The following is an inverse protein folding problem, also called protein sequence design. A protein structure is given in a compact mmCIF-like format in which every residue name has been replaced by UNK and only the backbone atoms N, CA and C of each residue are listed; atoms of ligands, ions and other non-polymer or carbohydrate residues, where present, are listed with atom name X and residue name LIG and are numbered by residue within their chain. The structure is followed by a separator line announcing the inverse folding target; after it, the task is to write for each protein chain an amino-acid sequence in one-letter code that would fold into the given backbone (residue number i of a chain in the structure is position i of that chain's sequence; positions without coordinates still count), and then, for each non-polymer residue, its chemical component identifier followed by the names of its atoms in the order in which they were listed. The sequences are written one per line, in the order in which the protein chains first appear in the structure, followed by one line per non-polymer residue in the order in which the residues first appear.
data_IF_411457629182
#
_entry.id   IF_411457629182
#
_cell.length_a   1.000
_cell.length_b   1.000
_cell.length_c   1.000
_cell.angle_alpha   90.00
_cell.angle_beta   90.00
_cell.angle_gamma   90.00
#
_symmetry.space_group_name_H-M   'P 1'
#
loop_
_entity.id
_entity.type
_entity.pdbx_description
1 polymer ?
#
# COMPACT_ATOMS: atom_id res chain seq x y z
N UNK A 1 -23.12 -12.13 -41.89
CA UNK A 1 -22.35 -13.32 -42.28
C UNK A 1 -23.41 -14.17 -43.19
N UNK A 2 -22.80 -14.34 -44.37
CA UNK A 2 -23.73 -15.33 -45.10
C UNK A 2 -23.41 -16.33 -44.93
N UNK A 3 -24.57 -17.30 -45.12
CA UNK A 3 -24.40 -19.02 -44.77
C UNK A 3 -23.49 -19.64 -44.87
N UNK A 4 -22.61 -20.43 -44.37
CA UNK A 4 -21.44 -21.07 -45.30
C UNK A 4 -22.90 -22.14 -46.27
N UNK A 5 -22.31 -22.75 -47.51
CA UNK A 5 -22.83 -23.88 -48.05
C UNK A 5 -22.45 -25.15 -47.26
N UNK A 6 -23.80 -25.67 -47.17
CA UNK A 6 -24.13 -27.27 -46.71
C UNK A 6 -22.60 -28.03 -46.63
N UNK A 7 -22.15 -28.36 -47.73
CA UNK A 7 -20.88 -29.29 -48.43
C UNK A 7 -19.92 -28.72 -47.69
N UNK A 8 -19.43 -27.43 -47.58
CA UNK A 8 -17.70 -26.78 -47.22
C UNK A 8 -18.30 -26.25 -45.50
N UNK A 9 -18.70 -27.31 -44.69
CA UNK A 9 -18.70 -27.02 -43.29
C UNK A 9 -17.73 -27.96 -42.43
N UNK A 10 -16.95 -26.86 -41.33
CA UNK A 10 -16.06 -27.48 -40.60
C UNK A 10 -16.67 -27.48 -39.03
N UNK A 11 -15.94 -28.39 -38.44
CA UNK A 11 -16.17 -28.38 -37.08
C UNK A 11 -15.69 -27.31 -36.36
N UNK A 12 -15.06 -26.31 -36.34
CA UNK A 12 -14.30 -25.14 -35.83
C UNK A 12 -15.59 -23.96 -36.63
N UNK A 13 -16.72 -24.33 -37.49
CA UNK A 13 -17.71 -23.59 -37.56
C UNK A 13 -18.78 -23.75 -36.57
N UNK A 14 -18.61 -24.67 -35.73
CA UNK A 14 -19.55 -24.97 -34.67
C UNK A 14 -19.79 -24.22 -33.11
N UNK A 15 -18.47 -23.43 -33.20
CA UNK A 15 -18.06 -22.79 -32.40
C UNK A 15 -18.75 -21.50 -32.52
N UNK A 16 -19.60 -20.29 -31.65
CA UNK A 16 -19.85 -19.35 -31.73
C UNK A 16 -21.65 -19.51 -33.06
N UNK A 17 -21.42 -20.83 -33.57
CA UNK A 17 -22.78 -21.04 -34.36
C UNK A 17 -24.88 -20.94 -33.93
N UNK A 18 -24.28 -21.00 -32.74
CA UNK A 18 -25.63 -20.71 -32.45
C UNK A 18 -25.70 -19.34 -31.38
N UNK A 19 -26.78 -18.70 -31.53
CA UNK A 19 -27.20 -17.24 -30.81
C UNK A 19 -27.28 -17.47 -29.46
N UNK A 20 -26.82 -16.82 -28.35
CA UNK A 20 -26.86 -17.10 -26.67
C UNK A 20 -28.88 -16.52 -26.85
N UNK A 21 -29.32 -17.53 -25.87
CA UNK A 21 -30.52 -17.27 -25.46
C UNK A 21 -30.74 -17.19 -23.86
N UNK A 22 -31.52 -16.57 -23.51
CA UNK A 22 -32.12 -15.95 -22.00
C UNK A 22 -31.58 -17.02 -21.22
N UNK A 23 -31.95 -18.75 -20.98
CA UNK A 23 -31.18 -19.68 -20.71
C UNK A 23 -29.98 -20.31 -20.78
N UNK A 24 -29.09 -19.11 -21.66
CA UNK A 24 -27.35 -19.40 -21.69
C UNK A 24 -26.67 -18.43 -20.58
N UNK A 25 -27.63 -17.38 -20.24
CA UNK A 25 -26.95 -16.38 -19.22
C UNK A 25 -27.18 -16.42 -17.87
N UNK A 26 -26.59 -16.22 -16.98
CA UNK A 26 -26.84 -16.26 -15.55
C UNK A 26 -28.07 -15.18 -14.85
N UNK A 27 -29.10 -15.72 -13.67
CA UNK A 27 -29.79 -14.56 -13.71
C UNK A 27 -28.88 -13.51 -12.36
N UNK A 28 -27.90 -13.67 -12.00
CA UNK A 28 -27.05 -12.34 -11.57
C UNK A 28 -25.00 -12.77 -11.55
N UNK A 29 -24.57 -11.87 -12.20
CA UNK A 29 -23.74 -12.13 -12.03
C UNK A 29 -22.58 -10.94 -10.84
N UNK A 30 -21.75 -11.21 -10.21
CA UNK A 30 -21.53 -10.47 -9.15
C UNK A 30 -19.68 -10.03 -9.50
N UNK A 31 -19.40 -9.32 -10.43
CA UNK A 31 -18.04 -8.65 -10.81
C UNK A 31 -17.34 -8.38 -9.12
N UNK A 32 -15.71 -8.64 -9.10
CA UNK A 32 -15.46 -7.42 -8.10
C UNK A 32 -14.66 -6.29 -8.64
N UNK A 33 -15.39 -5.50 -8.11
CA UNK A 33 -14.54 -4.17 -9.03
C UNK A 33 -13.07 -3.89 -8.42
N UNK A 34 -12.70 -3.87 -9.85
CA UNK A 34 -11.21 -3.06 -10.00
C UNK A 34 -10.68 -1.78 -10.01
N UNK A 35 -11.83 -1.02 -9.96
CA UNK A 35 -11.64 0.43 -9.82
C UNK A 35 -10.21 1.02 -8.50
N UNK A 36 -10.73 0.47 -7.88
CA UNK A 36 -9.76 1.17 -6.86
C UNK A 36 -8.36 0.66 -7.10
N UNK A 37 -8.12 -0.82 -7.37
CA UNK A 37 -6.35 -1.51 -7.71
C UNK A 37 -5.82 -0.21 -8.91
N UNK A 38 -7.06 -0.44 -10.03
CA UNK A 38 -7.02 0.44 -11.18
C UNK A 38 -6.76 1.90 -11.00
N UNK A 39 -6.60 2.33 -9.94
CA UNK A 39 -6.32 3.59 -9.94
C UNK A 39 -4.99 3.64 -9.40
N UNK A 40 -4.47 2.76 -8.37
CA UNK A 40 -3.73 2.68 -7.86
C UNK A 40 -2.39 1.90 -8.17
N UNK A 41 -2.33 1.40 -9.66
CA UNK A 41 -1.33 0.87 -10.02
C UNK A 41 -0.79 1.85 -10.83
N UNK A 42 -1.50 2.85 -11.32
CA UNK A 42 -0.81 3.79 -12.16
C UNK A 42 0.40 4.59 -11.60
N UNK A 43 0.36 4.40 -10.18
CA UNK A 43 1.17 5.16 -9.28
C UNK A 43 2.76 3.67 -8.95
N UNK A 44 2.47 2.96 -9.45
CA UNK A 44 3.68 2.30 -9.58
C UNK A 44 4.39 1.79 -7.97
N UNK A 45 5.59 1.41 -8.27
CA UNK A 45 6.05 0.91 -6.77
C UNK A 45 6.39 2.03 -5.45
N UNK A 46 5.46 2.01 -4.41
CA UNK A 46 6.09 2.83 -3.87
C UNK A 46 7.37 2.45 -3.15
N UNK A 47 7.80 4.03 -3.00
CA UNK A 47 9.57 4.44 -2.39
C UNK A 47 9.17 5.29 -1.36
N UNK A 48 10.10 4.66 -0.34
CA UNK A 48 10.26 5.48 0.74
C UNK A 48 11.25 6.62 0.49
N UNK A 49 10.93 7.27 0.94
CA UNK A 49 12.01 8.68 0.64
C UNK A 49 11.62 10.08 2.32
N UNK A 50 11.25 9.23 3.06
CA UNK A 50 11.34 9.82 4.24
C UNK A 50 12.69 9.85 4.92
N UNK A 51 13.45 10.69 5.89
CA UNK A 51 14.24 11.17 6.76
C UNK A 51 13.96 10.31 7.94
N UNK A 52 14.66 9.85 8.87
CA UNK A 52 14.60 8.91 9.87
C UNK A 52 15.09 10.11 10.67
N UNK A 53 14.24 10.58 11.42
CA UNK A 53 14.31 11.90 12.49
C UNK A 53 13.84 11.57 13.87
N UNK A 54 13.75 9.89 13.70
CA UNK A 54 14.04 9.61 15.26
C UNK A 54 14.33 9.65 16.92
N UNK A 55 14.36 10.82 17.46
CA UNK A 55 15.63 10.84 18.33
C UNK A 55 15.49 9.45 19.23
N UNK A 56 16.38 9.43 20.15
CA UNK A 56 16.59 8.03 21.08
C UNK A 56 16.22 8.59 22.25
N UNK A 57 15.45 7.92 22.96
CA UNK A 57 14.49 7.68 24.08
C UNK A 57 14.91 7.21 25.14
N UNK A 58 16.30 7.03 25.49
CA UNK A 58 16.81 6.90 26.66
C UNK A 58 16.34 7.47 27.47
N UNK A 59 16.16 6.75 29.18
CA UNK A 59 15.78 7.47 30.03
C UNK A 59 16.83 8.41 30.63
N UNK A 60 18.17 8.11 30.09
CA UNK A 60 19.68 9.39 30.60
C UNK A 60 19.90 10.37 29.07
N UNK A 61 19.18 10.51 28.01
CA UNK A 61 19.34 10.92 26.94
C UNK A 61 18.26 11.21 26.18
N UNK A 62 17.10 11.23 26.92
CA UNK A 62 15.65 11.75 26.46
C UNK A 62 15.78 13.22 26.09
N UNK A 63 14.58 13.61 25.63
CA UNK A 63 14.40 14.78 24.93
C UNK A 63 14.65 15.87 25.93
N UNK A 64 14.62 15.60 27.48
CA UNK A 64 15.11 15.82 28.16
C UNK A 64 16.38 16.43 29.05
N UNK A 65 17.18 15.86 28.37
CA UNK A 65 18.74 15.06 28.43
C UNK A 65 19.48 15.39 27.24
N UNK A 66 19.02 15.82 25.93
CA UNK A 66 19.66 16.55 25.08
C UNK A 66 20.58 17.83 25.47
N UNK A 67 21.91 17.69 25.84
CA UNK A 67 23.21 18.76 25.64
C UNK A 67 23.11 18.87 24.45
N UNK A 68 22.20 20.12 24.09
CA UNK A 68 22.51 20.52 23.03
C UNK A 68 23.64 21.66 23.15
N UNK A 69 23.77 22.23 22.08
CA UNK A 69 25.21 23.28 22.04
C UNK A 69 24.48 24.66 22.80
N UNK A 70 23.46 24.69 22.61
CA UNK A 70 22.79 26.31 23.33
C UNK A 70 22.21 25.76 24.68
N UNK A 71 22.72 24.37 25.47
CA UNK A 71 22.54 24.47 26.78
C UNK A 71 23.40 23.58 27.46
N UNK A 72 24.38 24.46 27.34
CA UNK A 72 25.42 24.61 28.38
C UNK A 72 25.57 24.95 29.80
N UNK A 73 24.30 25.81 29.94
CA UNK A 73 23.95 25.85 31.41
C UNK A 73 22.86 25.50 31.82
N UNK A 74 22.02 25.13 31.43
CA UNK A 74 20.80 24.07 32.52
C UNK A 74 21.47 22.44 32.19
N UNK A 75 21.79 22.07 33.15
CA UNK A 75 22.11 20.51 33.75
C UNK A 75 20.79 19.89 34.32
N UNK A 76 21.13 18.76 33.96
CA UNK A 76 19.87 18.03 34.05
C UNK A 76 19.40 18.14 35.94
N UNK A 77 18.15 17.78 36.10
CA UNK A 77 18.04 17.84 37.41
C UNK A 77 18.21 17.07 38.53
N UNK A 78 19.08 15.93 38.38
CA UNK A 78 19.70 15.27 38.80
C UNK A 78 21.04 15.62 39.30
N UNK A 79 21.76 16.74 38.53
CA UNK A 79 23.17 16.77 38.71
C UNK A 79 22.75 18.30 40.07
N UNK A 80 23.56 17.97 41.37
CA UNK A 80 23.77 18.62 42.15
C UNK A 80 25.32 18.78 42.41
N UNK A 81 25.17 20.41 41.89
CA UNK A 81 26.69 21.08 42.18
C UNK A 81 27.26 20.86 43.86
N UNK A 82 26.76 20.78 44.54
CA UNK A 82 26.91 20.78 46.37
C UNK A 82 27.01 18.98 46.99
N UNK A 83 26.77 18.07 45.85
CA UNK A 83 26.97 16.36 46.12
C UNK A 83 27.37 15.72 45.26
N UNK A 84 26.92 14.37 45.61
CA UNK A 84 26.54 13.51 44.36
C UNK A 84 25.52 13.57 43.82
N UNK A 85 25.18 13.00 42.52
CA UNK A 85 24.02 13.29 41.86
C UNK A 85 23.78 12.09 41.92
N UNK A 86 22.28 12.25 42.38
CA UNK A 86 21.64 11.04 41.83
C UNK A 86 20.97 10.38 40.81
N UNK A 87 20.93 9.21 40.91
CA UNK A 87 20.41 8.52 39.33
C UNK A 87 18.64 8.63 39.08
#
# INVERSE_FOLDING_TARGET
KPEPHPRYRTTNQVYGSKAPTVHDVPNCFHVTSHAFSNTLAQCGMYRDNGLNTSLDKSHVTGPDNFITAYDYLNFHPSYNPKGPSHC
#
